data_IF_964639155204
#
_entry.id   IF_964639155204
#
_cell.length_a   1.000
_cell.length_b   1.000
_cell.length_c   1.000
_cell.angle_alpha   90.00
_cell.angle_beta   90.00
_cell.angle_gamma   90.00
#
_symmetry.space_group_name_H-M   'P 1'
#
loop_
_entity.id
_entity.type
_entity.pdbx_description
1 polymer ?
#
# COMPACT_ATOMS: atom_id res chain seq x y z
N UNK A 1 -22.35 30.72 -58.73
CA UNK A 1 -22.74 30.19 -57.57
C UNK A 1 -22.35 30.05 -56.34
N UNK A 2 -23.01 30.75 -55.74
CA UNK A 2 -22.85 31.53 -54.21
C UNK A 2 -22.94 30.43 -53.15
N UNK A 3 -21.79 30.29 -52.33
CA UNK A 3 -22.17 29.57 -51.17
C UNK A 3 -22.56 30.28 -50.13
N UNK A 4 -23.41 30.01 -49.71
CA UNK A 4 -24.43 30.92 -48.24
C UNK A 4 -23.30 30.19 -46.75
N UNK A 5 -22.02 31.04 -46.54
CA UNK A 5 -22.28 30.87 -44.83
C UNK A 5 -22.54 31.39 -43.73
N UNK A 6 -23.69 31.20 -43.07
CA UNK A 6 -24.24 31.08 -41.97
C UNK A 6 -23.37 31.93 -40.87
N UNK A 7 -23.12 33.14 -40.57
CA UNK A 7 -22.53 33.27 -38.79
C UNK A 7 -22.84 32.36 -37.49
N UNK A 8 -22.16 31.95 -36.88
CA UNK A 8 -22.01 31.54 -35.53
C UNK A 8 -22.25 32.50 -34.74
N UNK A 9 -23.85 32.02 -34.04
CA UNK A 9 -23.89 33.46 -33.32
C UNK A 9 -23.26 33.65 -31.98
N UNK A 10 -22.28 34.63 -31.46
CA UNK A 10 -22.17 34.56 -30.20
C UNK A 10 -22.59 34.77 -28.81
N UNK A 11 -22.60 33.67 -28.12
CA UNK A 11 -22.96 33.58 -26.76
C UNK A 11 -22.43 34.35 -25.93
N UNK A 12 -23.34 34.84 -25.48
CA UNK A 12 -22.95 36.45 -24.83
C UNK A 12 -22.84 35.42 -22.97
N UNK A 13 -21.54 35.28 -22.51
CA UNK A 13 -20.81 34.97 -21.22
C UNK A 13 -21.31 36.14 -20.53
N UNK A 14 -21.59 36.07 -19.59
CA UNK A 14 -22.41 36.76 -18.31
C UNK A 14 -20.71 35.90 -17.43
N UNK A 15 -20.16 36.82 -16.99
CA UNK A 15 -18.71 36.80 -16.14
C UNK A 15 -19.43 36.68 -14.69
N UNK A 16 -20.02 35.48 -14.08
CA UNK A 16 -19.90 36.24 -12.60
C UNK A 16 -18.85 35.52 -12.49
N UNK A 17 -17.99 36.33 -11.48
CA UNK A 17 -16.60 36.12 -10.80
C UNK A 17 -16.88 35.64 -9.40
N UNK A 18 -16.73 34.48 -9.55
CA UNK A 18 -16.60 33.51 -8.07
C UNK A 18 -15.11 33.66 -7.46
N UNK A 19 -15.68 34.72 -6.36
CA UNK A 19 -14.48 34.97 -5.38
C UNK A 19 -14.61 33.95 -5.07
N UNK A 20 -13.97 32.79 -4.83
CA UNK A 20 -14.06 31.74 -3.88
C UNK A 20 -13.72 32.71 -2.17
N UNK A 21 -14.43 32.69 -1.38
CA UNK A 21 -14.36 32.42 0.01
C UNK A 21 -13.75 31.33 0.70
N UNK A 22 -12.71 31.72 0.48
CA UNK A 22 -11.32 30.82 1.64
C UNK A 22 -12.23 30.49 2.77
N UNK A 23 -13.18 29.43 3.09
CA UNK A 23 -13.56 29.10 4.35
C UNK A 23 -11.97 28.18 4.78
N UNK A 24 -10.91 28.71 5.46
CA UNK A 24 -10.00 27.84 6.34
C UNK A 24 -10.76 26.59 6.96
N UNK A 25 -10.78 25.39 6.52
CA UNK A 25 -11.53 24.65 6.87
C UNK A 25 -9.58 24.01 7.97
N UNK A 26 -10.17 23.61 9.35
CA UNK A 26 -8.62 23.56 10.04
C UNK A 26 -8.04 22.00 9.47
N UNK A 27 -8.64 21.56 8.41
CA UNK A 27 -7.90 20.48 7.82
C UNK A 27 -7.36 20.36 6.69
N UNK A 28 -7.22 21.73 6.07
CA UNK A 28 -6.18 22.26 5.56
C UNK A 28 -5.24 22.43 5.48
N UNK A 29 -4.61 22.55 6.62
CA UNK A 29 -2.87 23.14 7.50
C UNK A 29 -1.60 21.96 7.00
N UNK A 30 -0.91 22.61 6.40
CA UNK A 30 -0.10 21.71 5.99
C UNK A 30 0.58 20.71 7.54
N UNK A 31 1.31 19.52 7.87
CA UNK A 31 1.37 18.70 8.97
C UNK A 31 1.98 20.08 9.65
N UNK A 32 1.96 20.49 10.73
CA UNK A 32 2.80 21.14 11.31
C UNK A 32 4.07 21.29 11.58
N UNK A 33 4.96 21.66 11.28
CA UNK A 33 6.68 21.35 11.89
C UNK A 33 6.47 21.64 13.16
N UNK A 34 5.86 20.75 13.48
CA UNK A 34 6.65 20.33 15.25
C UNK A 34 8.04 19.39 14.76
N UNK A 35 8.95 19.95 15.15
CA UNK A 35 10.43 19.12 15.41
C UNK A 35 9.98 18.16 16.67
N UNK A 36 10.87 16.98 16.37
CA UNK A 36 10.41 15.76 17.13
C UNK A 36 10.64 15.76 18.43
N UNK A 37 9.37 16.24 18.92
CA UNK A 37 9.79 16.29 20.12
C UNK A 37 9.02 14.80 20.37
N UNK A 38 9.60 14.47 21.86
CA UNK A 38 9.36 13.02 22.74
C UNK A 38 7.95 12.80 22.72
N UNK A 39 7.07 12.37 22.21
CA UNK A 39 5.85 11.97 22.87
C UNK A 39 5.36 11.79 24.51
N UNK A 40 4.54 12.40 24.87
CA UNK A 40 4.39 12.33 26.61
C UNK A 40 4.16 11.00 27.09
N UNK A 41 3.92 9.43 25.83
CA UNK A 41 3.90 8.59 26.73
C UNK A 41 5.19 7.83 26.75
N UNK A 42 5.83 8.58 26.40
CA UNK A 42 7.79 7.98 26.77
C UNK A 42 8.29 8.98 27.28
N UNK A 43 8.11 8.97 28.58
CA UNK A 43 8.89 9.91 29.49
C UNK A 43 10.23 9.86 29.76
N UNK A 44 11.33 10.65 29.39
CA UNK A 44 12.38 10.47 30.28
C UNK A 44 13.45 9.85 28.59
N UNK A 45 12.73 9.60 27.50
CA UNK A 45 13.11 9.40 26.54
C UNK A 45 13.94 10.86 25.99
N UNK A 46 15.46 10.82 25.41
CA UNK A 46 15.98 11.99 25.25
C UNK A 46 15.54 12.21 23.19
N UNK A 47 15.39 13.44 22.38
CA UNK A 47 15.38 13.41 21.62
C UNK A 47 16.34 12.61 20.84
N UNK A 48 17.61 12.36 20.68
CA UNK A 48 18.58 11.26 19.99
C UNK A 48 18.01 9.92 20.05
N UNK A 49 17.72 9.57 21.39
CA UNK A 49 17.24 8.00 21.40
C UNK A 49 15.79 8.03 20.49
N UNK A 50 14.99 9.02 20.82
CA UNK A 50 14.02 8.78 19.78
C UNK A 50 14.07 8.57 18.39
N UNK A 51 15.12 10.12 18.31
CA UNK A 51 15.92 9.64 16.50
C UNK A 51 16.76 8.35 16.02
N UNK A 52 16.72 7.50 16.90
CA UNK A 52 17.48 6.52 16.74
C UNK A 52 16.39 5.25 16.26
N UNK A 53 16.90 4.52 15.00
CA UNK A 53 15.88 3.72 14.40
C UNK A 53 16.07 2.42 15.18
N UNK A 54 17.54 2.30 15.82
CA UNK A 54 17.68 1.15 16.31
C UNK A 54 17.45 0.99 17.60
N UNK A 55 17.31 1.67 18.21
CA UNK A 55 16.90 1.92 19.91
C UNK A 55 14.73 2.01 19.29
N UNK A 56 14.48 2.32 18.41
CA UNK A 56 12.77 2.00 18.49
C UNK A 56 12.25 0.99 17.89
N UNK A 57 13.58 0.67 16.77
CA UNK A 57 13.06 -1.09 16.49
C UNK A 57 13.35 -2.05 18.07
N UNK A 58 14.23 -2.12 18.74
CA UNK A 58 14.96 -2.60 19.98
C UNK A 58 13.87 -2.64 20.67
N UNK A 59 12.92 -1.12 21.05
CA UNK A 59 12.44 -0.93 22.07
C UNK A 59 10.54 -1.09 21.60
N UNK A 60 10.20 -1.74 20.71
CA UNK A 60 8.39 -2.60 20.12
C UNK A 60 8.37 -2.62 21.26
N UNK A 61 6.93 -2.35 21.50
CA UNK A 61 6.01 -3.27 21.74
C UNK A 61 5.48 -4.62 21.36
N UNK A 62 5.62 -5.33 22.78
CA UNK A 62 5.24 -6.86 22.46
C UNK A 62 4.13 -7.57 23.36
N UNK A 63 4.30 -6.76 24.19
CA UNK A 63 3.79 -7.33 25.88
C UNK A 63 2.52 -6.36 25.96
N UNK A 64 1.59 -7.45 26.78
CA UNK A 64 0.45 -6.45 27.16
C UNK A 64 0.86 -5.58 28.31
N UNK A 65 1.83 -5.93 29.36
CA UNK A 65 2.51 -4.77 29.86
C UNK A 65 2.83 -3.48 29.37
N UNK A 66 3.96 -3.97 28.68
CA UNK A 66 4.34 -2.92 27.52
C UNK A 66 3.34 -1.85 26.63
N UNK A 67 2.14 -2.33 26.28
CA UNK A 67 0.83 -1.51 25.84
C UNK A 67 0.73 -0.90 27.18
N UNK A 68 -0.24 -1.62 27.71
CA UNK A 68 -0.91 -0.86 29.40
C UNK A 68 -0.02 0.33 29.72
N UNK A 69 1.57 0.93 29.70
CA UNK A 69 2.09 1.96 30.32
C UNK A 69 1.89 2.94 29.13
N UNK A 70 1.63 2.62 27.56
CA UNK A 70 1.32 3.66 27.08
C UNK A 70 0.13 3.99 26.84
N UNK A 71 -0.99 3.16 26.46
CA UNK A 71 -2.23 3.11 26.14
C UNK A 71 -3.07 2.62 27.31
N UNK A 72 -3.43 3.26 28.32
CA UNK A 72 -3.89 2.75 29.36
C UNK A 72 -5.33 1.58 29.23
N UNK A 73 -5.53 0.45 29.62
CA UNK A 73 -6.45 -1.10 29.22
C UNK A 73 -7.00 -1.22 30.17
N UNK A 74 -8.25 -1.56 30.27
CA UNK A 74 -9.22 -2.37 31.37
C UNK A 74 -8.76 -3.62 31.24
N UNK A 75 -8.76 -4.46 32.20
CA UNK A 75 -8.99 -5.56 32.37
C UNK A 75 -8.87 -6.56 31.78
N UNK A 76 -10.44 -6.94 31.09
CA UNK A 76 -11.01 -7.16 30.16
C UNK A 76 -9.88 -7.00 28.65
N UNK A 77 -9.43 -5.87 28.63
CA UNK A 77 -8.71 -5.40 27.34
C UNK A 77 -7.31 -6.37 27.44
N UNK A 78 -7.10 -6.29 28.49
CA UNK A 78 -5.46 -7.11 28.76
C UNK A 78 -6.21 -8.82 28.34
N UNK A 79 -7.01 -9.23 29.36
CA UNK A 79 -7.44 -10.64 29.27
C UNK A 79 -7.37 -11.16 27.46
N UNK A 80 -8.18 -10.15 26.88
CA UNK A 80 -8.32 -10.60 25.04
C UNK A 80 -7.46 -10.57 24.58
N UNK A 81 -6.75 -9.06 24.78
CA UNK A 81 -5.28 -9.41 23.68
C UNK A 81 -4.00 -10.15 24.57
N UNK A 82 -4.05 -10.50 25.29
CA UNK A 82 -3.14 -11.69 25.89
C UNK A 82 -3.82 -12.96 25.08
N UNK A 83 -4.92 -13.17 25.30
CA UNK A 83 -5.26 -14.36 24.29
C UNK A 83 -4.98 -14.07 22.83
N UNK A 84 -4.96 -12.93 22.64
CA UNK A 84 -4.86 -12.94 21.09
C UNK A 84 -3.84 -12.95 20.67
N UNK A 85 -2.28 -12.37 21.47
CA UNK A 85 -1.24 -11.91 21.58
C UNK A 85 -0.52 -13.57 21.30
N UNK A 86 -1.30 -14.51 21.78
CA UNK A 86 -0.74 -15.86 22.14
C UNK A 86 -0.26 -16.72 20.74
N UNK A 87 -1.20 -16.39 19.67
CA UNK A 87 -1.38 -17.20 18.41
C UNK A 87 -1.41 -15.79 17.89
N UNK A 88 -1.42 -14.31 17.48
CA UNK A 88 -0.44 -13.41 16.61
C UNK A 88 -0.12 -12.69 17.45
N UNK A 89 1.55 -12.87 17.24
CA UNK A 89 2.14 -11.89 18.30
C UNK A 89 1.91 -10.22 17.84
N UNK A 90 2.13 -9.33 18.87
CA UNK A 90 1.85 -8.22 18.59
C UNK A 90 3.92 -7.49 18.55
N UNK A 91 3.68 -6.93 17.28
CA UNK A 91 5.05 -5.75 17.81
C UNK A 91 4.74 -4.49 16.50
N UNK A 92 4.93 -3.36 17.64
CA UNK A 92 4.96 -1.82 17.39
C UNK A 92 5.95 -0.89 17.57
N UNK A 93 6.46 -0.73 16.93
CA UNK A 93 7.40 0.62 17.30
C UNK A 93 7.06 2.05 18.16
N UNK A 94 7.65 2.22 19.15
CA UNK A 94 7.28 3.51 19.76
C UNK A 94 6.76 4.66 19.02
N UNK A 95 7.54 4.92 17.80
CA UNK A 95 6.77 5.93 17.04
C UNK A 95 5.71 5.99 16.72
N UNK A 96 5.48 4.89 15.74
CA UNK A 96 3.70 4.38 15.47
C UNK A 96 2.57 4.09 16.05
N UNK A 97 3.17 3.76 17.69
CA UNK A 97 2.18 3.91 18.22
C UNK A 97 1.76 5.13 18.99
N UNK A 98 2.98 6.08 18.97
CA UNK A 98 2.70 7.58 19.49
C UNK A 98 1.30 8.20 18.45
N UNK A 99 1.50 7.62 17.33
CA UNK A 99 -0.13 8.12 16.49
C UNK A 99 -1.16 7.88 17.11
N UNK A 100 -1.38 6.96 17.75
CA UNK A 100 -2.49 6.47 18.33
C UNK A 100 -3.35 7.47 19.00
N UNK A 101 -4.65 7.36 18.67
CA UNK A 101 -5.03 8.48 19.92
C UNK A 101 -5.91 7.82 20.96
N UNK A 102 -4.83 7.74 22.27
CA UNK A 102 -5.71 7.09 23.89
C UNK A 102 -6.84 7.04 24.04
N UNK A 103 -7.59 7.64 23.40
CA UNK A 103 -9.14 8.12 23.67
C UNK A 103 -10.01 7.22 22.76
N UNK A 104 -9.81 7.17 21.91
CA UNK A 104 -10.36 6.33 20.30
C UNK A 104 -10.08 4.94 20.30
N UNK A 105 -11.28 4.05 20.50
CA UNK A 105 -11.21 2.45 20.26
C UNK A 105 -11.15 1.88 19.11
N UNK A 106 -11.25 2.77 18.25
CA UNK A 106 -11.46 2.80 17.08
C UNK A 106 -10.52 3.30 16.05
N UNK A 107 -9.87 4.23 16.76
CA UNK A 107 -8.39 4.87 15.93
C UNK A 107 -7.81 3.86 14.96
N UNK A 108 -7.85 4.59 13.73
CA UNK A 108 -7.53 3.97 12.45
C UNK A 108 -6.07 3.51 12.67
N UNK A 109 -5.04 4.57 13.57
CA UNK A 109 -3.68 3.86 13.21
C UNK A 109 -3.75 2.67 14.44
N UNK A 110 -4.85 2.25 15.43
CA UNK A 110 -4.61 1.36 16.62
C UNK A 110 -5.04 0.19 15.54
N UNK A 111 -5.89 0.26 14.54
CA UNK A 111 -7.02 -0.55 13.82
C UNK A 111 -5.75 -1.18 13.22
N UNK A 112 -4.63 -0.66 12.79
CA UNK A 112 -3.81 -1.41 12.13
C UNK A 112 -2.76 -2.10 12.81
N UNK A 113 -2.60 -1.71 13.99
CA UNK A 113 -1.26 -1.99 14.70
C UNK A 113 -1.29 -3.21 16.26
N UNK A 114 -2.33 -2.75 16.90
CA UNK A 114 -2.79 -3.01 17.73
C UNK A 114 -3.97 -4.69 17.77
N UNK A 115 -3.44 -5.33 18.41
CA UNK A 115 -4.38 -7.22 18.38
C UNK A 115 -6.13 -6.93 18.25
N UNK A 116 -6.76 -7.55 17.94
CA UNK A 116 -8.09 -7.72 18.55
C UNK A 116 -8.83 -9.01 18.59
N UNK A 117 -9.82 -9.32 19.62
CA UNK A 117 -9.88 -10.45 19.89
C UNK A 117 -10.56 -11.45 18.33
N UNK A 118 -11.23 -10.69 17.78
CA UNK A 118 -11.58 -11.12 16.74
C UNK A 118 -10.72 -11.78 15.75
N UNK A 119 -9.62 -11.47 15.36
CA UNK A 119 -8.44 -11.97 15.12
C UNK A 119 -8.56 -13.79 15.41
N UNK A 120 -9.24 -13.64 16.40
CA UNK A 120 -8.97 -15.34 17.02
C UNK A 120 -10.54 -15.58 16.51
N UNK A 121 -11.30 -14.90 16.91
CA UNK A 121 -13.03 -15.29 16.56
C UNK A 121 -13.13 -15.84 15.70
N UNK A 122 -12.70 -14.97 14.41
CA UNK A 122 -13.28 -14.92 13.22
C UNK A 122 -11.74 -15.74 12.41
N UNK A 123 -11.04 -16.13 13.13
CA UNK A 123 -10.30 -17.37 12.18
C UNK A 123 -10.32 -18.35 11.41
N UNK A 124 -11.35 -18.97 11.89
CA UNK A 124 -12.25 -19.99 10.85
C UNK A 124 -12.61 -19.45 9.26
N UNK A 125 -12.08 -18.13 9.07
CA UNK A 125 -12.89 -17.37 7.52
C UNK A 125 -11.06 -16.92 7.48
N UNK A 126 -10.94 -17.24 6.10
CA UNK A 126 -9.77 -16.76 5.47
C UNK A 126 -8.39 -18.00 5.46
N UNK A 127 -7.68 -18.01 4.28
CA UNK A 127 -6.61 -18.83 4.23
C UNK A 127 -5.24 -18.70 4.72
N UNK A 128 -4.81 -19.65 5.37
CA UNK A 128 -3.32 -19.06 5.79
C UNK A 128 -1.69 -18.38 4.92
N UNK A 129 -2.15 -19.37 3.66
CA UNK A 129 -1.61 -18.93 2.47
C UNK A 129 -2.08 -18.77 1.14
N UNK A 130 -3.38 -17.74 1.24
CA UNK A 130 -4.37 -17.03 0.64
C UNK A 130 -3.66 -17.08 -1.29
N UNK A 131 -2.21 -16.73 -1.04
CA UNK A 131 -1.21 -16.12 -2.51
C UNK A 131 -1.11 -16.84 -2.71
N UNK A 132 -0.71 -18.28 -2.12
CA UNK A 132 -0.03 -19.52 -2.81
C UNK A 132 1.62 -19.02 -2.99
N UNK A 133 2.28 -18.63 -2.18
CA UNK A 133 3.41 -17.91 -1.87
C UNK A 133 4.57 -19.09 -1.66
N UNK A 134 4.38 -20.31 -1.23
CA UNK A 134 4.83 -21.05 -0.53
C UNK A 134 4.71 -22.61 -1.82
N UNK A 135 3.57 -22.89 -2.83
CA UNK A 135 3.62 -23.08 -4.36
C UNK A 135 4.20 -22.82 -5.39
N UNK A 136 4.08 -21.06 -5.34
CA UNK A 136 5.12 -20.41 -6.59
C UNK A 136 6.56 -20.31 -5.93
N UNK A 137 7.33 -20.86 -4.69
CA UNK A 137 8.60 -20.57 -4.31
C UNK A 137 9.65 -21.56 -5.32
N UNK A 138 9.90 -21.52 -6.16
CA UNK A 138 11.37 -22.39 -7.35
C UNK A 138 11.80 -22.41 -6.17
N UNK A 139 12.43 -21.41 -5.24
CA UNK A 139 13.71 -21.89 -4.02
C UNK A 139 13.00 -21.53 -2.73
N UNK A 140 13.43 -21.84 -1.46
CA UNK A 140 12.60 -21.48 -0.41
C UNK A 140 13.26 -19.87 -0.43
N UNK A 141 12.05 -18.77 -0.36
CA UNK A 141 12.03 -17.94 -0.45
C UNK A 141 12.04 -16.66 -1.54
N UNK A 142 12.26 -17.45 -2.66
CA UNK A 142 11.78 -16.93 -3.98
C UNK A 142 10.62 -17.22 -5.04
N UNK A 143 9.61 -16.33 -4.66
CA UNK A 143 8.62 -16.53 -5.71
C UNK A 143 8.74 -16.12 -7.16
N UNK A 144 8.41 -16.94 -8.10
CA UNK A 144 8.29 -16.64 -8.99
C UNK A 144 7.04 -16.84 -10.36
N UNK A 145 5.73 -16.08 -9.70
CA UNK A 145 4.95 -16.74 -10.51
C UNK A 145 4.36 -15.69 -11.94
N UNK A 146 5.21 -14.49 -11.97
CA UNK A 146 5.12 -13.93 -12.89
C UNK A 146 5.91 -14.34 -14.22
N UNK A 147 6.19 -13.88 -15.49
CA UNK A 147 7.48 -14.57 -16.51
C UNK A 147 8.50 -13.51 -16.28
N UNK A 148 8.55 -12.26 -15.95
CA UNK A 148 9.20 -11.34 -15.83
C UNK A 148 10.25 -10.81 -14.61
N UNK A 149 9.42 -11.21 -13.44
CA UNK A 149 9.58 -11.13 -11.99
C UNK A 149 9.45 -11.55 -10.95
N UNK A 150 10.25 -11.76 -9.76
CA UNK A 150 10.41 -12.40 -8.65
C UNK A 150 10.55 -11.89 -7.70
N UNK A 151 10.00 -12.21 -6.91
CA UNK A 151 9.78 -11.53 -5.07
C UNK A 151 11.06 -12.63 -4.33
N UNK A 152 11.66 -11.77 -3.44
CA UNK A 152 12.64 -12.10 -2.86
C UNK A 152 12.24 -11.90 -1.69
N UNK A 153 12.18 -12.67 -0.57
CA UNK A 153 11.43 -12.73 0.91
C UNK A 153 12.96 -13.29 1.83
N UNK A 154 13.48 -12.25 2.00
CA UNK A 154 14.98 -12.40 2.74
C UNK A 154 14.48 -12.36 4.42
N UNK A 155 14.00 -11.86 5.21
CA UNK A 155 13.26 -11.79 6.11
C UNK A 155 11.60 -12.14 6.97
N UNK A 156 11.03 -12.19 8.05
CA UNK A 156 10.09 -12.23 8.50
C UNK A 156 10.10 -11.20 9.44
N UNK A 157 11.24 -10.51 9.86
CA UNK A 157 11.15 -9.23 10.61
C UNK A 157 10.40 -8.12 10.35
N UNK A 158 9.62 -7.34 11.01
CA UNK A 158 9.21 -6.17 11.39
C UNK A 158 9.37 -5.25 12.43
N UNK A 159 9.12 -3.94 11.72
CA UNK A 159 9.45 -2.47 13.18
C UNK A 159 8.08 -2.82 13.55
N UNK A 160 6.87 -3.22 12.75
CA UNK A 160 5.76 -3.02 13.33
C UNK A 160 4.83 -4.32 12.79
N UNK A 161 4.41 -5.41 13.24
CA UNK A 161 3.41 -6.75 12.96
C UNK A 161 1.76 -6.08 12.60
N UNK A 162 1.89 -5.51 11.24
CA UNK A 162 0.45 -5.45 10.33
C UNK A 162 -0.47 -6.19 10.72
N UNK A 163 -1.62 -5.60 11.09
CA UNK A 163 -3.16 -6.42 11.49
C UNK A 163 -3.22 -7.19 10.42
N UNK A 164 -3.21 -6.63 9.05
CA UNK A 164 -3.97 -6.79 7.78
C UNK A 164 -2.80 -7.65 6.89
N UNK A 165 -1.82 -8.07 7.52
CA UNK A 165 -0.35 -9.21 7.00
C UNK A 165 -0.87 -10.26 6.37
N UNK A 166 -0.72 -10.18 4.74
CA UNK A 166 -0.54 -11.19 3.80
C UNK A 166 0.33 -12.32 4.46
N UNK A 167 1.26 -12.17 5.01
CA UNK A 167 2.19 -12.92 5.81
C UNK A 167 1.76 -13.44 6.86
N UNK A 168 0.73 -13.26 7.94
CA UNK A 168 0.78 -13.56 9.26
C UNK A 168 0.93 -14.73 9.18
N UNK A 169 1.05 -16.08 8.68
CA UNK A 169 1.66 -16.70 8.99
C UNK A 169 2.95 -17.24 9.17
N UNK A 170 3.74 -16.76 8.86
CA UNK A 170 5.25 -16.66 9.03
C UNK A 170 5.31 -15.93 10.55
N UNK A 171 4.50 -15.73 10.92
CA UNK A 171 5.01 -14.60 12.13
C UNK A 171 5.27 -16.41 13.55
N UNK A 172 4.55 -17.37 12.59
CA UNK A 172 4.24 -18.34 14.06
C UNK A 172 5.73 -19.46 13.77
N UNK A 173 6.56 -19.00 13.07
CA UNK A 173 7.87 -19.76 12.85
C UNK A 173 8.75 -19.33 13.54
N UNK A 174 8.58 -18.20 14.35
CA UNK A 174 9.85 -17.08 15.06
C UNK A 174 10.54 -16.08 14.17
N UNK A 175 11.37 -15.18 14.14
CA UNK A 175 12.44 -14.23 14.10
C UNK A 175 13.21 -14.64 13.10
N UNK A 176 13.10 -15.10 11.87
CA UNK A 176 14.08 -15.51 10.85
C UNK A 176 14.87 -14.53 9.96
N UNK A 177 16.14 -14.61 9.45
CA UNK A 177 17.01 -13.94 8.48
C UNK A 177 16.82 -14.99 7.84
N UNK A 178 17.16 -14.98 6.27
CA UNK A 178 17.68 -15.34 5.35
C UNK A 178 19.32 -15.95 5.42
N UNK A 179 19.36 -16.88 5.32
CA UNK A 179 21.40 -17.53 5.36
C UNK A 179 21.92 -17.00 4.03
N UNK A 180 23.27 -17.08 4.24
CA UNK A 180 24.18 -16.25 2.85
C UNK A 180 23.98 -17.85 2.02
N UNK A 181 23.65 -18.42 2.54
CA UNK A 181 23.59 -20.02 1.49
C UNK A 181 22.22 -19.71 0.36
N UNK A 182 21.18 -19.61 1.29
CA UNK A 182 19.75 -19.36 0.94
C UNK A 182 19.79 -18.39 -0.31
N UNK A 183 20.44 -17.48 0.20
CA UNK A 183 20.27 -15.98 -0.79
C UNK A 183 21.33 -16.43 -2.02
N UNK A 184 22.27 -17.23 -1.78
CA UNK A 184 22.71 -17.60 -3.21
C UNK A 184 22.31 -18.75 -4.00
N UNK A 185 20.96 -19.47 -3.24
CA UNK A 185 20.16 -20.47 -4.27
C UNK A 185 19.23 -19.51 -5.00
N UNK A 186 18.97 -18.59 -4.53
CA UNK A 186 18.32 -17.36 -4.93
C UNK A 186 18.95 -16.98 -6.19
N UNK A 187 19.94 -15.74 -5.86
CA UNK A 187 20.68 -15.46 -6.92
C UNK A 187 21.09 -16.23 -7.91
N UNK A 188 21.17 -17.50 -7.67
CA UNK A 188 21.55 -18.60 -8.67
C UNK A 188 20.36 -18.62 -9.52
N UNK A 189 18.98 -19.08 -9.01
CA UNK A 189 18.34 -19.09 -9.80
C UNK A 189 17.74 -18.05 -10.62
N UNK A 190 18.09 -16.39 -10.60
CA UNK A 190 17.63 -15.54 -10.89
C UNK A 190 18.47 -15.44 -12.18
N UNK A 191 20.17 -15.43 -11.87
CA UNK A 191 21.06 -15.70 -13.12
C UNK A 191 20.72 -16.59 -14.23
N UNK A 192 20.28 -17.66 -14.00
CA UNK A 192 20.14 -18.81 -14.75
C UNK A 192 18.24 -18.35 -15.60
N UNK A 193 17.99 -17.80 -15.21
CA UNK A 193 16.63 -17.32 -16.14
C UNK A 193 16.14 -15.94 -16.66
N UNK A 194 17.00 -15.58 -17.45
CA UNK A 194 17.43 -14.28 -18.13
C UNK A 194 15.81 -13.61 -18.44
N UNK A 195 14.75 -14.50 -18.62
CA UNK A 195 13.99 -13.53 -18.49
C UNK A 195 13.06 -13.06 -17.19
N UNK A 196 13.86 -12.92 -16.55
CA UNK A 196 13.53 -12.14 -14.85
C UNK A 196 13.70 -10.53 -14.87
N UNK A 197 13.45 -9.54 -15.42
CA UNK A 197 13.89 -8.05 -15.62
C UNK A 197 13.62 -7.63 -14.12
N UNK A 198 13.14 -7.63 -13.67
CA UNK A 198 12.72 -6.68 -12.26
C UNK A 198 12.22 -8.27 -10.81
N UNK A 199 13.05 -7.77 -10.05
CA UNK A 199 13.36 -8.35 -8.53
C UNK A 199 12.72 -7.37 -7.46
N UNK A 200 11.77 -8.10 -6.70
CA UNK A 200 11.52 -7.28 -5.45
C UNK A 200 11.81 -7.83 -4.86
N UNK A 201 12.43 -7.27 -3.52
CA UNK A 201 13.20 -7.34 -2.11
C UNK A 201 11.87 -7.18 -1.31
N UNK A 202 11.55 -8.36 -0.32
CA UNK A 202 10.78 -7.81 0.37
C UNK A 202 10.82 -9.17 1.92
N UNK A 203 9.73 -9.51 2.23
CA UNK A 203 9.73 -10.55 3.59
C UNK A 203 8.88 -9.72 4.13
N UNK A 204 9.23 -9.74 5.35
CA UNK A 204 8.76 -9.15 6.55
C UNK A 204 9.16 -7.54 5.94
N UNK A 205 9.61 -6.82 7.12
CA UNK A 205 10.37 -5.82 6.50
C UNK A 205 11.98 -5.75 5.68
N UNK A 206 12.12 -5.29 4.79
CA UNK A 206 13.75 -6.23 4.58
C UNK A 206 14.22 -4.94 4.92
N UNK A 207 14.12 -3.44 5.30
CA UNK A 207 14.54 -2.06 6.02
C UNK A 207 15.15 -2.72 7.37
N UNK A 208 14.39 -3.83 8.00
CA UNK A 208 15.15 -4.60 9.55
C UNK A 208 16.16 -5.16 9.28
N UNK A 209 16.93 -5.30 7.93
CA UNK A 209 17.88 -5.36 7.90
C UNK A 209 19.04 -4.45 8.14
N UNK A 210 20.65 -4.88 8.62
CA UNK A 210 21.38 -3.54 8.72
C UNK A 210 21.75 -3.40 7.37
N UNK A 211 21.94 -1.82 6.82
CA UNK A 211 22.72 -1.19 5.21
C UNK A 211 23.66 -2.37 4.54
N UNK A 212 24.64 -2.77 5.51
CA UNK A 212 25.62 -3.58 4.72
C UNK A 212 25.11 -4.90 4.65
N UNK A 213 24.09 -5.37 5.28
CA UNK A 213 23.67 -7.04 4.92
C UNK A 213 22.77 -6.84 3.62
N UNK A 214 21.96 -5.61 3.60
CA UNK A 214 21.22 -4.89 2.43
C UNK A 214 21.97 -4.90 1.41
N UNK A 215 22.93 -4.01 1.15
CA UNK A 215 24.09 -3.61 -0.05
C UNK A 215 24.40 -4.98 -0.46
N UNK A 216 24.94 -6.03 0.30
CA UNK A 216 25.26 -7.28 0.05
C UNK A 216 24.63 -7.61 -1.24
N UNK A 217 23.21 -8.27 -0.90
CA UNK A 217 22.36 -8.37 -1.40
C UNK A 217 22.07 -7.50 -2.72
N UNK A 218 21.62 -6.53 -3.04
CA UNK A 218 21.86 -5.23 -3.82
C UNK A 218 22.81 -5.66 -4.81
N UNK A 219 23.95 -5.02 -4.31
CA UNK A 219 25.12 -5.53 -5.30
C UNK A 219 25.37 -6.80 -6.42
N UNK A 220 24.65 -7.69 -5.32
CA UNK A 220 24.68 -9.05 -6.30
C UNK A 220 23.75 -9.25 -7.09
N UNK A 221 22.89 -8.74 -7.11
CA UNK A 221 21.53 -8.88 -8.39
C UNK A 221 22.00 -7.68 -8.89
N UNK A 222 22.48 -6.37 -8.57
CA UNK A 222 23.18 -5.41 -9.83
C UNK A 222 24.26 -5.92 -10.71
N UNK A 223 24.70 -6.98 -10.61
CA UNK A 223 25.60 -7.79 -11.17
C UNK A 223 25.24 -8.52 -11.85
N UNK A 224 23.66 -8.38 -11.76
CA UNK A 224 23.23 -10.18 -13.17
C UNK A 224 22.59 -8.98 -14.35
N UNK A 225 23.18 -8.97 -15.47
CA UNK A 225 23.02 -8.52 -16.77
C UNK A 225 21.82 -7.93 -17.27
N UNK A 226 20.79 -9.10 -17.30
CA UNK A 226 19.75 -9.11 -17.40
C UNK A 226 18.61 -8.23 -16.47
N UNK A 227 19.10 -7.70 -15.36
CA UNK A 227 17.90 -7.69 -13.90
C UNK A 227 18.18 -5.84 -14.34
N UNK A 228 16.93 -5.59 -15.04
CA UNK A 228 16.51 -4.10 -15.29
C UNK A 228 16.50 -3.01 -14.06
N UNK A 229 15.44 -3.80 -13.16
CA UNK A 229 14.62 -2.84 -11.90
C UNK A 229 14.95 -3.63 -10.58
N UNK A 230 15.45 -3.15 -9.39
CA UNK A 230 14.90 -3.43 -8.17
C UNK A 230 14.55 -2.82 -7.42
N UNK A 231 13.44 -3.63 -6.96
CA UNK A 231 12.38 -3.20 -5.81
C UNK A 231 12.12 -3.01 -5.00
N UNK A 232 11.73 -2.30 -4.00
CA UNK A 232 12.04 -2.61 -2.32
C UNK A 232 10.50 -2.60 -1.75
N UNK A 233 9.65 -3.33 -1.41
CA UNK A 233 8.62 -3.85 -0.56
C UNK A 233 8.99 -3.15 1.13
N UNK A 234 8.81 -2.03 1.39
CA UNK A 234 8.75 -1.43 3.13
C UNK A 234 7.58 -0.49 3.56
N UNK A 235 7.30 -0.98 4.74
CA UNK A 235 6.29 0.34 5.26
C UNK A 235 7.33 0.90 6.10
N UNK A 236 8.68 1.11 6.51
CA UNK A 236 9.75 1.82 6.89
C UNK A 236 9.28 3.07 6.96
N UNK A 237 8.99 4.02 5.72
CA UNK A 237 8.90 5.49 5.80
C UNK A 237 7.65 6.02 6.43
N UNK A 238 6.72 4.90 7.06
CA UNK A 238 5.49 5.06 7.80
C UNK A 238 5.77 4.55 8.93
N UNK A 239 5.93 3.51 9.45
CA UNK A 239 5.88 3.30 11.07
C UNK A 239 7.61 3.00 11.42
N UNK A 240 8.70 3.51 10.87
CA UNK A 240 9.42 4.19 11.79
C UNK A 240 10.95 4.81 10.81
N UNK A 241 10.12 5.86 10.64
CA UNK A 241 10.95 6.86 9.58
C UNK A 241 11.89 7.29 9.87
N UNK A 242 12.65 7.49 11.22
CA UNK A 242 14.16 7.55 11.47
C UNK A 242 14.87 6.02 10.95
N UNK A 243 14.59 5.10 10.11
CA UNK A 243 14.96 4.17 9.60
C UNK A 243 15.82 4.60 7.81
N UNK A 244 15.14 5.69 7.44
CA UNK A 244 15.31 6.37 6.56
C UNK A 244 16.60 7.18 6.04
N UNK A 245 17.90 7.16 7.21
CA UNK A 245 19.01 7.57 7.38
C UNK A 245 19.53 8.21 5.83
N UNK A 246 20.74 9.44 6.12
CA UNK A 246 21.07 9.58 4.85
C UNK A 246 22.35 8.67 4.42
N UNK A 247 22.73 7.34 5.39
CA UNK A 247 23.79 6.44 4.76
C UNK A 247 22.93 5.24 4.44
N UNK A 248 21.61 5.10 4.65
CA UNK A 248 20.81 4.24 3.57
C UNK A 248 20.49 4.45 2.05
N UNK A 249 20.26 6.00 1.98
CA UNK A 249 19.73 6.53 1.07
C UNK A 249 21.03 6.69 0.16
N UNK A 250 22.32 7.11 0.78
CA UNK A 250 23.08 7.08 0.00
C UNK A 250 23.83 5.62 -0.67
N UNK A 251 23.70 4.45 -0.05
CA UNK A 251 24.02 3.58 -0.26
C UNK A 251 22.80 2.99 -1.60
N UNK A 252 21.71 3.24 -1.32
CA UNK A 252 20.53 3.04 -2.07
C UNK A 252 20.91 3.62 -4.19
N UNK A 253 21.02 4.55 -3.57
CA UNK A 253 21.61 5.74 -4.75
C UNK A 253 22.87 5.25 -5.66
N UNK A 254 23.62 4.24 -4.83
CA UNK A 254 25.20 3.70 -5.69
C UNK A 254 24.32 2.59 -6.47
N UNK A 255 23.54 1.96 -6.58
CA UNK A 255 22.86 1.18 -7.14
C UNK A 255 21.84 0.98 -8.07
N UNK A 256 21.02 2.06 -8.92
CA UNK A 256 20.27 2.29 -9.07
C UNK A 256 19.85 2.07 -10.47
N UNK A 257 18.92 1.75 -11.06
CA UNK A 257 17.55 2.16 -10.80
C UNK A 257 16.74 1.36 -9.21
N UNK A 258 16.72 2.36 -8.85
CA UNK A 258 15.62 1.39 -7.30
C UNK A 258 14.36 1.93 -7.44
N UNK A 259 13.65 1.25 -6.97
CA UNK A 259 11.90 1.94 -6.44
C UNK A 259 11.54 1.42 -5.35
N UNK A 260 10.78 2.26 -4.72
CA UNK A 260 10.15 2.27 -3.18
C UNK A 260 9.06 1.70 -3.33
N UNK A 261 8.06 1.13 -2.72
CA UNK A 261 6.76 0.46 -2.79
C UNK A 261 6.41 0.47 -1.46
N UNK A 262 6.23 1.95 -0.80
CA UNK A 262 5.59 1.58 0.44
C UNK A 262 4.41 1.78 0.50
N UNK A 263 3.71 1.85 1.94
CA UNK A 263 2.36 1.32 2.56
C UNK A 263 1.58 2.54 3.37
N UNK A 264 1.14 3.85 2.79
CA UNK A 264 0.16 4.27 3.64
C UNK A 264 -1.10 4.02 3.68
N UNK A 265 -1.63 4.29 4.66
CA UNK A 265 -3.37 3.28 4.34
C UNK A 265 -4.12 4.44 5.25
N UNK A 266 -3.99 5.50 5.99
CA UNK A 266 -4.70 6.88 6.34
C UNK A 266 -3.70 7.93 6.43
N UNK A 267 -4.34 9.43 5.80
CA UNK A 267 -4.09 10.56 6.49
C UNK A 267 -2.95 10.96 7.74
N UNK A 268 -3.49 10.13 8.85
CA UNK A 268 -2.83 10.44 9.80
C UNK A 268 -1.66 9.77 10.21
N UNK A 269 -0.83 9.23 8.79
CA UNK A 269 0.09 8.64 8.76
C UNK A 269 1.52 9.13 8.15
N UNK A 270 0.99 10.51 7.51
CA UNK A 270 1.41 11.65 6.78
C UNK A 270 1.69 12.42 7.33
N UNK A 271 3.10 12.08 8.53
CA UNK A 271 3.55 13.26 9.32
C UNK A 271 4.60 13.85 8.81
N UNK A 272 5.44 14.54 9.57
CA UNK A 272 6.48 15.52 8.94
C UNK A 272 7.61 14.43 9.43
N UNK A 273 7.62 13.66 9.68
CA UNK A 273 8.59 12.49 9.75
C UNK A 273 8.73 11.73 8.96
N UNK A 274 7.44 11.43 8.51
CA UNK A 274 7.38 10.32 7.38
C UNK A 274 8.05 11.20 6.14
N UNK A 275 7.02 12.06 5.42
CA UNK A 275 7.38 12.74 4.70
C UNK A 275 9.07 13.59 4.47
N UNK A 276 9.28 13.56 5.53
CA UNK A 276 10.88 13.88 5.34
C UNK A 276 11.98 12.95 5.24
N UNK A 277 11.85 11.39 5.35
CA UNK A 277 12.09 10.39 5.13
C UNK A 277 11.59 9.26 3.84
N UNK A 278 10.19 10.45 2.97
CA UNK A 278 10.22 10.21 1.70
C UNK A 278 10.68 11.03 0.83
N UNK A 279 11.18 12.58 1.16
CA UNK A 279 11.76 13.20 0.79
C UNK A 279 13.54 13.32 1.11
N UNK A 280 14.56 12.28 1.54
CA UNK A 280 15.18 12.45 1.70
C UNK A 280 15.61 10.98 0.51
N UNK A 281 15.23 9.88 0.32
CA UNK A 281 14.99 8.89 -0.78
C UNK A 281 14.60 9.53 -1.73
N UNK A 282 13.37 10.64 -2.37
CA UNK A 282 13.31 11.25 -3.18
C UNK A 282 14.69 12.09 -3.71
N UNK A 283 15.28 12.65 -2.95
CA UNK A 283 16.34 13.71 -3.38
C UNK A 283 17.70 12.70 -3.60
N UNK A 284 17.92 11.40 -2.97
CA UNK A 284 19.10 10.22 -3.64
C UNK A 284 18.96 9.42 -5.08
N UNK A 285 17.62 10.08 -5.05
CA UNK A 285 17.01 9.60 -6.94
C UNK A 285 16.24 8.29 -6.79
N UNK A 286 15.93 7.97 -5.69
CA UNK A 286 14.89 7.18 -5.57
C UNK A 286 13.24 7.32 -5.42
N UNK A 287 12.71 6.82 -6.64
CA UNK A 287 11.25 7.29 -6.55
C UNK A 287 10.36 6.55 -5.98
N UNK A 288 9.01 6.80 -5.32
CA UNK A 288 8.41 6.08 -4.71
C UNK A 288 6.79 5.85 -5.04
N UNK A 289 6.41 4.42 -4.62
CA UNK A 289 4.86 4.48 -5.31
C UNK A 289 4.57 4.08 -3.62
N UNK A 290 2.77 4.14 -3.39
CA UNK A 290 2.37 4.10 -2.73
C UNK A 290 1.26 3.07 -2.97
N UNK A 291 1.19 1.63 -2.05
CA UNK A 291 0.40 0.44 -2.26
C UNK A 291 -0.30 0.15 -0.87
N UNK A 292 -1.50 1.36 -1.05
CA UNK A 292 -2.60 1.10 0.15
C UNK A 292 -3.54 -0.26 0.02
N UNK A 293 -3.52 -0.42 1.12
CA UNK A 293 -4.64 -1.70 1.62
C UNK A 293 -5.91 -1.29 2.03
N UNK A 294 -6.92 -1.59 1.69
CA UNK A 294 -8.70 -0.85 1.52
C UNK A 294 -8.87 -2.04 3.00
N UNK A 295 -9.10 -1.31 3.97
CA UNK A 295 -9.08 -1.70 5.35
C UNK A 295 -10.49 -1.08 5.88
N UNK A 296 -11.12 -1.99 7.03
CA UNK A 296 -12.70 -1.49 7.46
C UNK A 296 -12.16 -0.75 8.54
N UNK A 297 -12.83 0.32 8.70
CA UNK A 297 -12.73 1.24 9.93
C UNK A 297 -11.26 2.06 9.44
N UNK A 298 -10.31 2.12 9.02
CA UNK A 298 -9.10 2.73 8.65
C UNK A 298 -9.65 3.68 7.54
N UNK A 299 -9.62 2.97 6.17
CA UNK A 299 -9.68 4.22 4.54
C UNK A 299 -10.92 3.42 3.93
N UNK A 300 -12.31 3.31 4.51
CA UNK A 300 -13.03 2.47 3.36
C UNK A 300 -13.96 3.63 3.32
N UNK A 301 -14.03 4.46 3.29
CA UNK A 301 -14.28 5.80 2.66
C UNK A 301 -14.31 6.46 1.51
N UNK A 302 -14.66 7.09 0.78
CA UNK A 302 -13.94 7.80 -0.32
C UNK A 302 -13.63 8.77 0.00
N UNK A 303 -13.72 9.73 1.51
CA UNK A 303 -13.50 11.02 1.39
C UNK A 303 -11.97 10.73 2.43
N UNK A 304 -11.76 9.61 3.23
CA UNK A 304 -10.41 9.31 3.50
C UNK A 304 -9.44 8.76 2.14
N UNK A 305 -9.69 7.85 1.88
CA UNK A 305 -9.09 7.52 0.32
C UNK A 305 -8.28 9.31 -0.31
N UNK A 306 -9.21 9.94 -0.72
CA UNK A 306 -8.87 10.76 -1.13
C UNK A 306 -8.28 12.08 -0.43
N UNK A 307 -8.46 11.92 0.53
CA UNK A 307 -7.20 12.96 1.62
C UNK A 307 -5.80 11.94 1.65
N UNK A 308 -5.77 11.16 1.56
CA UNK A 308 -4.77 9.91 1.75
C UNK A 308 -3.79 10.24 0.23
N UNK A 309 -4.70 9.72 -0.33
CA UNK A 309 -4.26 10.72 -2.28
C UNK A 309 -3.24 11.93 -2.53
N UNK A 310 -4.26 12.55 -2.08
CA UNK A 310 -3.88 14.29 -2.03
C UNK A 310 -2.87 14.43 -1.24
N UNK A 311 -3.13 13.86 0.22
CA UNK A 311 -1.72 14.02 0.98
C UNK A 311 -0.36 13.55 0.16
N UNK A 312 -0.29 12.16 0.03
CA UNK A 312 0.52 11.34 -0.81
C UNK A 312 1.46 12.39 -1.98
N UNK A 313 0.60 12.86 -2.77
CA UNK A 313 0.96 13.93 -3.55
C UNK A 313 1.61 14.90 -3.52
N UNK A 314 1.51 16.06 -2.44
CA UNK A 314 1.86 16.71 -1.48
C UNK A 314 3.89 16.51 -0.97
N UNK A 315 3.50 14.93 -0.24
CA UNK A 315 4.84 14.63 -0.10
C UNK A 315 5.49 13.60 -1.21
N UNK A 316 5.08 13.88 -2.35
CA UNK A 316 5.74 13.35 -3.54
C UNK A 316 5.99 11.76 -3.95
N UNK A 317 4.73 11.07 -3.05
CA UNK A 317 4.54 9.49 -2.92
C UNK A 317 3.57 9.21 -4.53
N UNK A 318 3.94 8.58 -4.90
CA UNK A 318 2.79 8.27 -6.00
C UNK A 318 1.41 7.19 -5.41
N UNK A 319 0.40 7.63 -5.16
CA UNK A 319 -0.75 6.46 -5.06
C UNK A 319 0.00 5.50 -6.10
N UNK A 320 -0.36 4.29 -5.83
CA UNK A 320 0.15 3.11 -7.06
C UNK A 320 -1.24 2.38 -7.63
N UNK A 321 -1.18 1.63 -5.68
CA UNK A 321 -2.14 0.58 -5.77
C UNK A 321 -3.12 0.81 -4.60
N UNK A 322 -4.01 0.82 -4.94
CA UNK A 322 -5.49 0.27 -3.54
C UNK A 322 -5.18 -1.04 -3.21
N UNK A 323 -5.18 -2.04 -2.67
CA UNK A 323 -4.97 -3.31 -2.73
C UNK A 323 -6.59 -3.83 -2.07
N UNK A 324 -7.19 -4.55 -2.27
CA UNK A 324 -8.63 -5.86 -1.61
C UNK A 324 -7.56 -5.93 -0.86
N UNK A 325 -8.39 -6.34 0.58
CA UNK A 325 -7.85 -6.79 1.87
C UNK A 325 -7.94 -8.46 1.17
N UNK A 326 -6.67 -8.93 1.32
CA UNK A 326 -6.84 -10.67 0.88
C UNK A 326 -7.57 -11.47 2.20
N UNK A 327 -7.82 -12.48 1.46
CA UNK A 327 -8.42 -13.18 2.40
C UNK A 327 -7.66 -14.28 3.64
N UNK A 328 -6.76 -13.60 4.47
CA UNK A 328 -6.30 -14.48 5.07
C UNK A 328 -6.43 -14.58 6.54
N UNK A 329 -6.20 -15.41 7.29
CA UNK A 329 -7.03 -15.91 8.43
C UNK A 329 -6.24 -14.60 9.39
N UNK A 330 -7.83 -14.60 10.29
CA UNK A 330 -6.88 -13.61 12.03
C UNK A 330 -7.09 -12.00 11.16
N UNK A 331 -7.68 -12.29 9.69
CA UNK A 331 -8.13 -10.40 9.25
C UNK A 331 -9.17 -10.19 8.28
N UNK A 332 -10.54 -10.73 8.84
CA UNK A 332 -11.88 -10.61 8.04
C UNK A 332 -12.61 -9.72 8.74
N UNK A 333 -12.05 -9.53 10.16
CA UNK A 333 -12.79 -8.04 10.92
C UNK A 333 -12.37 -7.20 9.82
N UNK A 334 -11.22 -6.89 9.80
CA UNK A 334 -10.72 -5.76 8.57
C UNK A 334 -11.03 -5.67 7.26
N UNK A 335 -11.33 -6.25 6.66
CA UNK A 335 -12.12 -7.01 5.32
C UNK A 335 -13.42 -6.21 5.13
N UNK A 336 -13.22 -5.74 3.84
CA UNK A 336 -14.23 -4.69 3.08
C UNK A 336 -14.78 -4.96 2.15
N UNK A 337 -16.08 -5.27 1.24
CA UNK A 337 -16.72 -5.75 -0.16
C UNK A 337 -15.84 -5.04 -0.80
N UNK A 338 -15.85 -5.72 -2.00
CA UNK A 338 -15.17 -5.58 -3.26
C UNK A 338 -16.30 -3.88 -3.66
N UNK A 339 -17.29 -4.43 -4.00
CA UNK A 339 -18.52 -3.21 -4.36
C UNK A 339 -17.47 -2.00 -3.64
N UNK A 340 -16.96 -1.93 -2.40
CA UNK A 340 -17.20 -0.71 -1.88
C UNK A 340 -15.47 0.17 -2.32
N UNK A 341 -14.70 -0.54 -2.83
CA UNK A 341 -13.54 -0.30 -3.49
C UNK A 341 -14.21 0.43 -4.90
N UNK A 342 -14.90 -0.45 -5.53
CA UNK A 342 -15.22 0.16 -6.81
C UNK A 342 -15.84 1.47 -6.43
N UNK A 343 -16.71 1.89 -5.83
CA UNK A 343 -17.41 3.14 -5.59
C UNK A 343 -16.62 4.06 -5.25
N UNK A 344 -15.28 3.78 -3.98
CA UNK A 344 -14.62 4.85 -4.01
C UNK A 344 -13.52 5.19 -4.91
N UNK A 345 -13.37 4.36 -6.02
CA UNK A 345 -12.69 4.60 -7.21
C UNK A 345 -13.76 5.56 -8.05
N UNK A 346 -14.85 5.44 -8.19
CA UNK A 346 -15.70 6.49 -8.78
C UNK A 346 -16.01 7.98 -7.93
N UNK A 347 -15.46 7.93 -7.33
CA UNK A 347 -15.82 8.93 -6.11
C UNK A 347 -14.65 9.68 -6.52
N UNK A 348 -13.28 8.97 -6.80
CA UNK A 348 -11.92 9.80 -7.04
C UNK A 348 -11.96 10.02 -8.41
N UNK A 349 -12.48 9.40 -9.24
CA UNK A 349 -12.37 9.48 -10.45
C UNK A 349 -12.91 10.88 -11.42
N UNK A 350 -12.27 11.73 -11.67
CA UNK A 350 -12.83 13.22 -11.97
C UNK A 350 -13.47 14.31 -11.24
N UNK A 351 -13.05 13.71 -9.80
CA UNK A 351 -12.86 14.27 -8.33
C UNK A 351 -12.08 14.68 -8.23
N UNK A 352 -10.69 14.28 -8.32
CA UNK A 352 -9.49 14.96 -7.92
C UNK A 352 -8.42 14.70 -9.53
N UNK A 353 -7.13 15.02 -8.73
CA UNK A 353 -6.59 14.83 -9.77
C UNK A 353 -6.03 13.09 -10.00
N UNK A 354 -5.98 12.93 -11.87
CA UNK A 354 -5.83 11.90 -12.57
C UNK A 354 -4.47 11.10 -11.41
N UNK A 355 -3.12 12.03 -11.14
CA UNK A 355 -1.89 11.58 -10.32
C UNK A 355 -3.01 10.91 -8.85
N UNK A 356 -3.72 11.52 -8.30
CA UNK A 356 -3.86 11.17 -6.92
C UNK A 356 -4.63 9.88 -7.24
N UNK A 357 -5.38 9.06 -8.24
CA UNK A 357 -6.30 7.97 -8.17
C UNK A 357 -5.46 6.79 -8.45
N UNK A 358 -4.96 6.17 -7.66
CA UNK A 358 -4.87 4.34 -8.06
C UNK A 358 -5.37 3.47 -8.50
N UNK A 359 -4.44 2.57 -8.92
CA UNK A 359 -5.57 1.22 -9.60
C UNK A 359 -6.00 0.49 -8.20
N UNK A 360 -7.01 0.17 -7.99
CA UNK A 360 -7.80 -0.96 -7.50
C UNK A 360 -7.41 -2.24 -8.05
N UNK A 361 -6.90 -2.85 -7.20
CA UNK A 361 -6.74 -4.34 -7.47
C UNK A 361 -7.18 -5.71 -6.23
N UNK A 362 -7.41 -6.89 -7.20
CA UNK A 362 -7.83 -7.78 -6.06
C UNK A 362 -6.43 -8.58 -6.70
N UNK A 363 -6.02 -9.37 -5.79
CA UNK A 363 -5.03 -10.59 -5.71
C UNK A 363 -5.85 -11.55 -5.71
N UNK A 364 -5.69 -12.37 -7.08
CA UNK A 364 -6.49 -13.75 -6.91
C UNK A 364 -5.76 -14.73 -6.13
N UNK A 365 -6.91 -15.79 -5.13
CA UNK A 365 -6.54 -16.32 -4.14
C UNK A 365 -5.88 -17.94 -5.22
N UNK A 366 -4.95 -18.76 -4.78
CA UNK A 366 -4.53 -19.54 -5.01
C UNK A 366 -3.22 -19.19 -6.49
N UNK A 367 -2.78 -18.06 -6.53
CA UNK A 367 -1.59 -17.71 -7.10
C UNK A 367 -2.02 -16.85 -8.21
N UNK A 368 -3.17 -16.85 -8.59
CA UNK A 368 -4.02 -16.34 -9.87
C UNK A 368 -3.42 -14.82 -10.47
N UNK A 369 -2.57 -13.90 -9.60
CA UNK A 369 -2.11 -13.30 -9.59
C UNK A 369 -3.38 -11.59 -9.52
N UNK A 370 -2.81 -10.44 -9.92
CA UNK A 370 -3.25 -9.02 -9.60
C UNK A 370 -4.24 -8.56 -10.69
N UNK A 371 -5.72 -8.93 -10.61
CA UNK A 371 -6.85 -7.91 -11.43
C UNK A 371 -7.46 -7.09 -11.43
N UNK A 372 -6.89 -6.05 -11.86
CA UNK A 372 -7.86 -4.65 -12.13
C UNK A 372 -8.88 -4.31 -12.08
N UNK A 373 -9.85 -3.61 -11.10
CA UNK A 373 -11.15 -3.38 -11.04
C UNK A 373 -11.53 -1.91 -11.15
N UNK A 374 -12.34 -1.57 -12.13
CA UNK A 374 -12.77 0.06 -11.81
C UNK A 374 -14.38 -0.17 -12.15
N UNK A 375 -14.89 0.89 -12.36
CA UNK A 375 -15.93 1.50 -12.22
C UNK A 375 -16.99 1.12 -14.01
N UNK A 376 -17.81 0.82 -14.21
CA UNK A 376 -18.34 0.50 -15.50
C UNK A 376 -18.87 1.82 -16.11
N UNK A 377 -17.47 2.31 -17.05
CA UNK A 377 -17.54 3.33 -18.08
C UNK A 377 -17.95 3.06 -19.45
N UNK A 378 -17.94 2.01 -20.15
CA UNK A 378 -18.12 1.49 -21.10
C UNK A 378 -19.49 0.52 -21.13
N UNK A 379 -20.77 1.38 -21.59
CA UNK A 379 -22.43 0.96 -21.84
C UNK A 379 -22.54 0.27 -22.72
N UNK A 380 -22.18 0.83 -23.83
CA UNK A 380 -22.64 -0.49 -25.08
C UNK A 380 -21.66 -0.16 -26.20
N UNK A 381 -21.32 -1.48 -26.35
CA UNK A 381 -20.62 -1.43 -27.72
C UNK A 381 -21.31 -2.30 -29.51
N UNK A 382 -21.37 -0.87 -29.91
CA UNK A 382 -22.01 -1.54 -31.28
C UNK A 382 -20.85 -1.34 -32.41
N UNK A 383 -21.52 -1.39 -33.68
CA UNK A 383 -20.65 -1.54 -34.73
C UNK A 383 -20.39 -0.45 -35.31
N UNK A 384 -19.17 -0.06 -34.89
CA UNK A 384 -18.28 1.35 -35.03
C UNK A 384 -18.52 2.76 -33.69
N UNK A 385 -19.36 2.60 -33.02
CA UNK A 385 -19.42 3.22 -32.02
C UNK A 385 -19.46 2.35 -30.66
N UNK A 386 -18.85 3.26 -29.75
CA UNK A 386 -19.23 3.59 -28.61
C UNK A 386 -20.05 3.96 -27.41
N UNK A 387 -20.37 3.75 -26.52
CA UNK A 387 -21.59 4.43 -25.65
C UNK A 387 -20.89 4.39 -24.09
N UNK A 388 -20.30 5.34 -23.80
CA UNK A 388 -19.81 5.77 -22.44
C UNK A 388 -20.38 6.60 -21.29
N UNK A 389 -20.71 6.64 -20.19
CA UNK A 389 -20.71 7.09 -19.22
C UNK A 389 -19.08 7.90 -18.20
N UNK A 390 -19.76 9.19 -18.34
CA UNK A 390 -17.90 10.03 -17.78
C UNK A 390 -18.73 9.88 -16.30
N UNK A 391 -17.48 10.74 -15.26
CA UNK A 391 -17.63 10.68 -14.06
C UNK A 391 -18.88 11.86 -13.48
N UNK A 392 -19.70 11.98 -13.96
CA UNK A 392 -21.27 12.79 -13.69
C UNK A 392 -22.14 11.88 -14.31
N UNK A 393 -22.10 10.90 -14.82
CA UNK A 393 -23.39 9.81 -14.97
C UNK A 393 -23.89 10.31 -16.60
N UNK A 394 -23.17 11.38 -17.25
CA UNK A 394 -23.93 11.57 -18.83
C UNK A 394 -23.59 10.62 -19.43
N UNK A 395 -24.52 10.61 -20.39
CA UNK A 395 -24.00 9.65 -21.55
C UNK A 395 -23.24 10.27 -22.86
N UNK A 396 -22.34 9.98 -23.41
CA UNK A 396 -21.75 10.14 -24.55
C UNK A 396 -21.54 8.90 -25.71
N UNK A 397 -21.41 9.00 -26.74
CA UNK A 397 -21.22 8.37 -28.04
C UNK A 397 -20.01 8.88 -28.57
N UNK A 398 -19.15 7.76 -29.31
CA UNK A 398 -17.42 7.78 -29.80
C UNK A 398 -17.47 7.07 -30.68
N UNK A 399 -17.34 7.98 -31.72
CA UNK A 399 -16.94 6.60 -33.29
C UNK A 399 -15.59 5.76 -33.02
N UNK A 400 -15.70 4.57 -32.95
CA UNK A 400 -14.55 3.62 -32.94
C UNK A 400 -13.95 4.27 -34.48
N UNK A 401 -12.90 4.35 -34.61
CA UNK A 401 -12.18 4.15 -35.86
C UNK A 401 -12.31 2.92 -36.88
N UNK A 402 -12.30 2.98 -37.82
CA UNK A 402 -12.18 1.26 -38.47
C UNK A 402 -10.50 0.53 -38.36
N UNK A 403 -10.60 0.13 -37.87
CA UNK A 403 -9.17 -0.81 -37.46
C UNK A 403 -8.88 -1.33 -39.17
N UNK A 404 -7.71 -1.51 -39.45
CA UNK A 404 -7.36 -2.09 -40.06
C UNK A 404 -7.64 -3.69 -39.61
N UNK A 405 -8.50 -4.65 -41.01
CA UNK A 405 -8.22 -6.19 -40.14
C UNK A 405 -6.98 -6.66 -39.34
N UNK A 406 -7.05 -6.68 -38.38
CA UNK A 406 -6.40 -7.57 -37.48
C UNK A 406 -7.12 -9.12 -37.44
N UNK A 407 -6.35 -9.87 -37.14
CA UNK A 407 -6.66 -10.79 -36.98
C UNK A 407 -8.43 -11.32 -35.49
N UNK A 408 -9.36 -11.58 -36.53
CA UNK A 408 -10.25 -11.93 -36.13
C UNK A 408 -10.88 -11.82 -34.30
N UNK A 409 -10.45 -11.18 -33.14
CA UNK A 409 -11.08 -11.09 -32.12
C UNK A 409 -12.42 -11.50 -31.84
N UNK A 410 -12.80 -13.02 -31.36
CA UNK A 410 -13.69 -13.32 -30.83
C UNK A 410 -14.50 -12.19 -30.59
N UNK A 411 -15.58 -12.01 -30.09
CA UNK A 411 -16.07 -10.83 -29.60
C UNK A 411 -16.42 -11.35 -27.96
N UNK A 412 -15.74 -10.41 -27.73
CA UNK A 412 -15.67 -10.11 -25.90
C UNK A 412 -17.16 -10.28 -25.63
N UNK A 413 -17.49 -11.95 -25.42
CA UNK A 413 -18.61 -11.91 -24.60
C UNK A 413 -19.25 -11.78 -23.19
N UNK A 414 -19.33 -10.48 -23.22
CA UNK A 414 -19.52 -10.10 -21.58
C UNK A 414 -20.82 -10.43 -21.25
N UNK A 415 -20.55 -11.90 -20.23
CA UNK A 415 -21.64 -12.33 -19.44
C UNK A 415 -22.53 -11.59 -18.59
N UNK A 416 -22.87 -10.95 -19.01
CA UNK A 416 -23.85 -10.53 -18.07
C UNK A 416 -25.00 -11.72 -17.11
N UNK A 417 -24.24 -12.29 -16.23
CA UNK A 417 -25.57 -12.83 -15.38
C UNK A 417 -25.92 -11.80 -14.70
N UNK A 418 -27.26 -12.86 -15.17
CA UNK A 418 -28.63 -11.94 -14.60
C UNK A 418 -28.52 -11.90 -13.05
N UNK A 419 -28.81 -11.19 -12.03
CA UNK A 419 -28.73 -11.49 -10.62
C UNK A 419 -29.23 -12.39 -10.80
N UNK A 420 -29.64 -13.82 -10.11
CA UNK A 420 -29.88 -14.61 -9.97
C UNK A 420 -29.85 -14.70 -7.75
N UNK A 421 -31.00 -14.06 -7.47
CA UNK A 421 -31.28 -13.75 -6.30
C UNK A 421 -31.20 -15.56 -5.41
N UNK A 422 -29.55 -15.56 -4.75
CA UNK A 422 -29.46 -16.51 -3.94
C UNK A 422 -30.93 -16.62 -2.98
N UNK A 423 -31.76 -17.21 -2.32
CA UNK A 423 -32.75 -17.41 -1.21
C UNK A 423 -31.49 -17.78 0.07
#
# INVERSE_FOLDING_TARGET
MESHIRPLARCNRHKKSYLLEETDSPEDKPPSRRGSTVPGMFPGITPSRWGDWRWQFRNRITTVEQLDRCLPLTEDEKAALALTIATYPMAVSPYYLSLIDPDDPDDPIRLQAIPRVEEIALSRYGQEDPLAENEDAVVPGLVHRYPDRCLMVLTNICPMLCRHCTRKWAWKSGPRIRTRAEVQRMLGYIRSNAAIRDVIISGGDVLSLSTKRLEAVIAQLRAIPHLEIIRIGTRYPVVLPQRIDEALCSMLAGYGPIWINTQFNHPRELTAEAAAACDRLLRSGIPLNNQSVLLRGVNDTAETQRALCQGLLRIKVRPYYLFQTDDVEGTEHLRVPIETGIDIMEALRGHTSGLAVPQFVVDLPGGGGKVPLQPDYLLEQRDGEFVFRNYQGRIFRCRNPRGRKGPDRAPLTVMHKPHTTLM
#
